data_IF_363783497979
#
_entry.id   IF_363783497979
#
_cell.length_a   1.000
_cell.length_b   1.000
_cell.length_c   1.000
_cell.angle_alpha   90.00
_cell.angle_beta   90.00
_cell.angle_gamma   90.00
#
_symmetry.space_group_name_H-M   'P 1'
#
loop_
_entity.id
_entity.type
_entity.pdbx_description
1 polymer ?
#
# COMPACT_ATOMS: atom_id res chain seq x y z
N UNK A 1 -7.29 -17.87 -10.57
CA UNK A 1 -5.91 -18.91 -10.50
C UNK A 1 -6.09 -20.17 -10.07
N UNK A 2 -5.95 -21.23 -11.26
CA UNK A 2 -6.27 -22.18 -10.94
C UNK A 2 -5.98 -23.14 -9.28
N UNK A 3 -6.79 -22.80 -8.51
CA UNK A 3 -6.09 -24.04 -7.39
C UNK A 3 -6.00 -25.25 -7.71
N UNK A 4 -5.17 -25.50 -6.87
CA UNK A 4 -4.17 -27.05 -6.94
C UNK A 4 -5.08 -27.42 -5.51
N UNK A 5 -5.34 -28.63 -5.05
CA UNK A 5 -5.56 -29.25 -3.90
C UNK A 5 -4.43 -29.07 -3.03
N UNK A 6 -3.30 -28.26 -3.10
CA UNK A 6 -2.29 -28.25 -1.98
C UNK A 6 -1.68 -26.70 -1.99
N UNK A 7 -1.07 -26.17 -1.27
CA UNK A 7 -0.55 -25.35 -0.57
C UNK A 7 0.77 -25.32 -1.58
N UNK A 8 0.96 -24.27 -2.96
CA UNK A 8 2.64 -24.29 -3.67
C UNK A 8 3.57 -24.17 -2.74
N UNK A 9 4.48 -25.39 -2.43
CA UNK A 9 5.60 -25.00 -1.43
C UNK A 9 6.30 -23.85 -0.96
N UNK A 10 6.23 -22.90 -1.83
CA UNK A 10 7.36 -21.65 -1.70
C UNK A 10 6.41 -20.71 -0.62
N UNK A 11 4.96 -21.25 -0.88
CA UNK A 11 4.57 -20.23 0.39
C UNK A 11 4.47 -20.33 1.47
N UNK A 12 4.91 -21.90 1.84
CA UNK A 12 5.15 -22.23 3.18
C UNK A 12 6.77 -21.96 3.48
N UNK A 13 7.41 -22.26 2.22
CA UNK A 13 8.93 -22.35 2.35
C UNK A 13 8.95 -20.83 2.85
N UNK A 14 8.78 -20.00 1.89
CA UNK A 14 8.88 -18.33 2.42
C UNK A 14 9.15 -17.90 3.70
N UNK A 15 8.00 -18.13 5.03
CA UNK A 15 7.78 -17.31 6.25
C UNK A 15 8.96 -18.44 6.53
N UNK A 16 8.89 -19.77 6.81
CA UNK A 16 10.16 -20.56 7.18
C UNK A 16 11.13 -20.36 7.35
N UNK A 17 11.80 -20.11 5.87
CA UNK A 17 13.34 -19.45 5.76
C UNK A 17 13.56 -18.11 6.32
N UNK A 18 12.67 -17.38 6.04
CA UNK A 18 12.87 -15.64 7.17
C UNK A 18 12.99 -16.12 8.48
N UNK A 19 12.23 -16.60 9.12
CA UNK A 19 11.99 -17.15 10.31
C UNK A 19 13.79 -17.42 10.66
N UNK A 20 14.18 -18.77 9.97
CA UNK A 20 15.64 -19.36 9.96
C UNK A 20 16.35 -18.20 9.74
N UNK A 21 16.37 -17.63 8.31
CA UNK A 21 17.23 -16.31 8.60
C UNK A 21 17.46 -15.57 10.10
N UNK A 22 16.51 -15.19 9.97
CA UNK A 22 16.28 -13.96 11.68
C UNK A 22 16.79 -15.07 12.36
N UNK A 23 16.50 -16.19 12.89
CA UNK A 23 17.68 -17.21 13.62
C UNK A 23 19.07 -17.03 13.78
N UNK A 24 19.15 -17.43 12.62
CA UNK A 24 20.57 -17.18 12.22
C UNK A 24 21.30 -16.25 12.25
N UNK A 25 20.75 -14.92 11.90
CA UNK A 25 21.33 -13.71 12.50
C UNK A 25 21.84 -13.26 14.05
N UNK A 26 20.61 -13.88 14.77
CA UNK A 26 20.79 -13.90 16.19
C UNK A 26 21.80 -14.80 16.67
N UNK A 27 22.30 -16.02 16.18
CA UNK A 27 23.41 -16.44 16.29
C UNK A 27 24.44 -16.17 15.96
N UNK A 28 25.06 -15.37 14.71
CA UNK A 28 26.03 -15.22 14.21
C UNK A 28 26.92 -14.37 15.58
N UNK A 29 25.79 -13.58 16.44
CA UNK A 29 26.51 -12.20 17.05
C UNK A 29 26.02 -11.14 16.55
N UNK A 30 25.23 -10.50 17.33
CA UNK A 30 24.18 -9.41 17.60
C UNK A 30 25.27 -8.10 17.21
N UNK A 31 23.91 -7.61 16.68
CA UNK A 31 24.14 -5.76 16.50
C UNK A 31 24.91 -5.54 15.64
N UNK A 32 26.33 -6.29 15.26
CA UNK A 32 27.03 -6.02 14.28
C UNK A 32 26.49 -5.53 12.69
N UNK A 33 26.95 -4.54 11.29
CA UNK A 33 26.10 -5.26 10.04
C UNK A 33 26.20 -6.07 9.92
N UNK A 34 24.88 -6.53 9.08
CA UNK A 34 24.99 -7.86 8.73
C UNK A 34 26.14 -7.77 7.17
N UNK A 35 26.88 -8.98 7.19
CA UNK A 35 28.08 -9.09 6.04
C UNK A 35 26.74 -9.23 4.27
N UNK A 36 27.19 -8.54 3.47
CA UNK A 36 26.49 -8.19 2.18
C UNK A 36 25.79 -9.30 1.65
N UNK A 37 26.07 -10.51 1.98
CA UNK A 37 25.73 -12.28 1.83
C UNK A 37 24.37 -12.12 3.11
N UNK A 38 24.63 -11.85 3.66
CA UNK A 38 23.57 -11.76 5.14
C UNK A 38 22.20 -10.88 4.73
N UNK A 39 22.76 -9.86 4.48
CA UNK A 39 21.52 -9.10 3.90
C UNK A 39 21.07 -8.87 2.64
N UNK A 40 21.62 -9.38 1.69
CA UNK A 40 20.92 -9.99 0.41
C UNK A 40 19.80 -11.31 0.92
N UNK A 41 20.17 -11.96 1.56
CA UNK A 41 19.60 -13.03 1.99
C UNK A 41 18.44 -12.40 2.65
N UNK A 42 18.50 -11.38 4.02
CA UNK A 42 17.49 -11.43 4.46
C UNK A 42 16.59 -10.54 3.73
N UNK A 43 16.94 -9.69 2.66
CA UNK A 43 16.16 -8.80 1.79
C UNK A 43 15.50 -9.94 1.00
N UNK A 44 15.62 -10.78 0.29
CA UNK A 44 15.28 -11.88 -0.50
C UNK A 44 14.09 -12.35 0.50
N UNK A 45 14.26 -12.98 1.81
CA UNK A 45 13.46 -13.78 1.99
C UNK A 45 12.55 -12.49 2.78
N UNK A 46 12.45 -11.36 3.18
CA UNK A 46 11.66 -10.18 3.24
C UNK A 46 10.41 -10.27 1.99
N UNK A 47 11.10 -9.99 0.34
CA UNK A 47 10.45 -9.88 -0.70
C UNK A 47 9.38 -11.27 -0.41
N UNK A 48 10.40 -12.98 -0.62
CA UNK A 48 9.18 -13.61 -0.62
C UNK A 48 8.48 -13.95 0.58
N UNK A 49 8.76 -13.09 1.75
CA UNK A 49 7.28 -13.20 2.95
C UNK A 49 6.19 -12.58 2.47
N UNK A 50 6.53 -11.44 1.66
CA UNK A 50 5.54 -10.14 1.59
C UNK A 50 4.54 -11.19 0.51
N UNK A 51 5.12 -11.52 -0.45
CA UNK A 51 4.38 -12.56 -1.64
C UNK A 51 3.68 -13.71 -0.94
N UNK A 52 4.14 -14.19 -0.26
CA UNK A 52 3.66 -15.30 0.53
C UNK A 52 2.54 -15.11 1.39
N UNK A 53 2.69 -13.94 2.20
CA UNK A 53 1.47 -12.96 2.82
C UNK A 53 0.23 -12.77 1.70
N UNK A 54 0.59 -12.16 0.88
CA UNK A 54 -0.60 -11.85 0.04
C UNK A 54 -1.45 -13.42 -0.55
N UNK A 55 -0.08 -14.05 -0.94
CA UNK A 55 -0.74 -15.55 -1.35
C UNK A 55 -1.93 -15.53 -0.46
N UNK A 56 -1.71 -15.74 0.83
CA UNK A 56 -2.38 -16.32 1.79
C UNK A 56 -3.79 -15.57 2.41
N UNK A 57 -3.32 -14.63 2.20
CA UNK A 57 -4.32 -13.24 2.40
C UNK A 57 -5.47 -13.78 1.11
N UNK A 58 -5.05 -13.74 -0.28
CA UNK A 58 -6.15 -13.76 -1.68
C UNK A 58 -6.87 -15.00 -0.73
N UNK A 59 -6.18 -16.63 -0.48
CA UNK A 59 -6.80 -17.31 0.14
C UNK A 59 -8.16 -17.93 1.16
N UNK A 60 -7.79 -16.65 1.99
CA UNK A 60 -8.47 -16.57 2.93
C UNK A 60 -9.56 -15.49 2.43
N UNK A 61 -9.57 -14.79 1.37
CA UNK A 61 -10.43 -13.73 0.64
C UNK A 61 -11.35 -14.47 -0.18
N UNK A 62 -10.43 -15.47 -0.72
CA UNK A 62 -11.48 -16.35 -2.17
C UNK A 62 -12.61 -17.50 -1.03
N UNK A 63 -12.05 -17.75 0.35
CA UNK A 63 -12.33 -18.50 1.05
C UNK A 63 -13.93 -17.62 1.08
N UNK A 64 -13.89 -16.44 1.76
CA UNK A 64 -15.04 -15.76 2.45
C UNK A 64 -15.78 -15.06 1.32
N UNK A 65 -15.46 -15.47 -0.14
CA UNK A 65 -16.19 -14.50 -0.98
C UNK A 65 -16.32 -13.18 -1.14
N UNK A 66 -17.42 -13.11 -2.42
CA UNK A 66 -17.41 -11.57 -2.78
C UNK A 66 -18.80 -11.20 -1.73
N UNK A 67 -19.01 -9.82 -1.13
CA UNK A 67 -18.26 -8.86 -1.21
C UNK A 67 -16.68 -8.59 -0.12
N UNK A 68 -17.09 -9.46 0.66
CA UNK A 68 -16.36 -9.06 1.98
C UNK A 68 -14.78 -9.85 1.85
N UNK A 69 -14.22 -10.22 0.83
CA UNK A 69 -13.34 -11.15 0.25
C UNK A 69 -12.12 -9.83 0.29
N UNK A 70 -12.56 -8.78 -0.17
CA UNK A 70 -11.48 -7.69 -0.61
C UNK A 70 -11.55 -6.83 -0.07
N UNK A 71 -12.38 -6.66 1.28
CA UNK A 71 -12.05 -5.82 1.92
C UNK A 71 -11.18 -7.24 3.13
N UNK A 72 -11.57 -8.21 2.80
CA UNK A 72 -10.07 -9.36 3.93
C UNK A 72 -8.42 -8.72 3.17
N UNK A 73 -8.67 -9.07 2.20
CA UNK A 73 -7.70 -8.73 1.50
C UNK A 73 -6.95 -7.25 1.62
N UNK A 74 -7.88 -6.57 1.57
CA UNK A 74 -7.08 -5.28 1.74
C UNK A 74 -6.63 -4.98 2.81
N UNK A 75 -7.38 -4.79 3.98
CA UNK A 75 -6.92 -5.32 5.42
C UNK A 75 -6.16 -5.90 5.70
N UNK A 76 -5.61 -7.42 5.10
CA UNK A 76 -4.58 -7.73 5.43
C UNK A 76 -3.52 -7.10 4.78
N UNK A 77 -3.50 -6.77 2.95
CA UNK A 77 -1.88 -6.44 3.02
C UNK A 77 -1.97 -4.47 3.53
N UNK A 78 -2.74 -4.05 3.74
CA UNK A 78 -2.24 -2.74 4.60
C UNK A 78 -2.16 -3.12 6.16
N UNK A 79 -2.25 -4.26 6.63
CA UNK A 79 -1.71 -4.61 8.17
C UNK A 79 -0.35 -5.28 8.29
N UNK A 80 0.02 -5.06 7.03
CA UNK A 80 1.84 -5.82 6.28
C UNK A 80 2.30 -4.51 6.14
N UNK A 81 1.53 -2.75 5.72
CA UNK A 81 2.12 -1.61 5.60
C UNK A 81 2.49 -1.06 6.94
N UNK A 82 1.13 -1.29 8.06
CA UNK A 82 1.12 -0.45 8.98
C UNK A 82 2.46 -1.09 10.13
N UNK A 83 2.46 -2.77 10.01
CA UNK A 83 2.75 -3.32 10.93
C UNK A 83 4.62 -3.13 10.56
N UNK A 84 5.01 -2.46 9.38
CA UNK A 84 6.38 -2.58 9.01
C UNK A 84 6.85 -0.84 9.57
N UNK A 85 5.60 0.06 9.07
CA UNK A 85 5.90 1.46 9.86
C UNK A 85 5.96 1.56 11.17
N UNK A 86 4.84 0.92 11.79
CA UNK A 86 4.60 0.73 13.56
C UNK A 86 6.20 0.50 14.03
N UNK A 87 6.58 -0.80 13.51
CA UNK A 87 7.90 -1.53 13.83
C UNK A 87 9.07 -0.63 13.82
N UNK A 88 9.47 -0.54 12.50
CA UNK A 88 10.21 1.41 12.22
C UNK A 88 10.68 2.57 13.42
N UNK A 89 9.09 2.82 13.63
CA UNK A 89 8.91 3.46 14.77
C UNK A 89 9.17 3.57 16.00
N UNK A 90 8.93 2.04 16.39
CA UNK A 90 9.16 1.37 17.84
C UNK A 90 10.84 1.38 17.78
N UNK A 91 11.51 1.22 16.60
CA UNK A 91 13.08 1.12 16.51
C UNK A 91 13.78 2.27 16.50
N UNK A 92 13.55 3.22 15.94
CA UNK A 92 14.16 4.47 15.58
C UNK A 92 13.36 5.88 16.32
N UNK A 93 12.28 5.30 17.44
CA UNK A 93 12.19 6.71 18.32
C UNK A 93 11.76 8.05 17.73
N UNK A 94 11.98 8.87 18.58
CA UNK A 94 11.76 10.72 18.32
C UNK A 94 11.73 10.99 16.98
N UNK A 95 13.56 10.35 16.20
CA UNK A 95 13.90 10.86 14.80
C UNK A 95 12.79 10.02 13.73
N UNK A 96 11.95 9.38 13.72
CA UNK A 96 11.22 8.42 12.63
C UNK A 96 9.63 9.46 12.92
N UNK A 97 9.33 10.48 13.80
CA UNK A 97 7.92 10.57 13.72
C UNK A 97 7.51 11.39 11.87
N UNK A 98 8.41 11.61 11.25
CA UNK A 98 8.31 11.54 10.41
C UNK A 98 8.01 10.34 8.83
N UNK A 99 8.42 9.05 9.41
CA UNK A 99 8.43 8.08 8.82
C UNK A 99 6.99 7.31 7.77
N UNK A 100 6.39 7.32 9.20
CA UNK A 100 5.18 7.36 8.69
C UNK A 100 4.08 7.73 7.94
N UNK A 101 4.49 9.38 7.69
CA UNK A 101 3.96 10.52 6.44
C UNK A 101 4.82 9.70 5.32
N UNK A 102 6.23 9.86 5.43
CA UNK A 102 6.85 10.10 4.20
C UNK A 102 6.21 8.82 3.46
N UNK A 103 6.32 7.49 4.56
CA UNK A 103 5.26 6.08 3.44
C UNK A 103 4.51 6.26 2.80
N UNK A 104 3.25 6.87 3.80
CA UNK A 104 1.91 6.99 3.36
C UNK A 104 2.08 7.95 1.80
N UNK A 105 2.92 8.77 2.16
CA UNK A 105 2.63 10.14 1.09
C UNK A 105 3.40 9.02 -0.18
N UNK A 106 4.71 8.53 0.11
CA UNK A 106 5.29 7.78 -1.43
C UNK A 106 3.92 6.83 -1.80
N UNK A 107 3.32 5.98 -1.04
CA UNK A 107 1.98 5.16 -1.40
C UNK A 107 1.15 5.68 -2.17
N UNK A 108 0.43 6.54 -1.47
CA UNK A 108 -0.53 7.64 -2.68
C UNK A 108 0.25 7.75 -3.88
N UNK A 109 1.32 8.29 -3.79
CA UNK A 109 2.40 8.67 -5.05
C UNK A 109 2.36 7.65 -5.95
N UNK A 110 2.95 6.34 -5.82
CA UNK A 110 3.50 5.37 -6.03
C UNK A 110 2.13 5.07 -6.59
N UNK A 111 0.92 5.01 -5.91
CA UNK A 111 -0.77 3.92 -6.98
C UNK A 111 -1.16 5.03 -7.87
N UNK A 112 -0.97 6.59 -7.44
CA UNK A 112 -1.68 7.19 -8.53
C UNK A 112 -1.15 7.37 -9.14
N UNK A 113 0.02 7.94 -9.19
CA UNK A 113 1.25 8.19 -10.31
C UNK A 113 1.93 6.93 -10.77
N UNK A 114 2.25 5.67 -10.38
CA UNK A 114 3.12 4.98 -10.88
C UNK A 114 2.03 3.83 -10.91
N UNK A 115 1.10 2.94 -10.85
CA UNK A 115 0.34 1.99 -10.89
C UNK A 115 -0.40 1.92 -11.53
N UNK A 116 -1.69 3.31 -11.25
CA UNK A 116 -2.72 3.72 -12.09
C UNK A 116 -2.04 3.80 -13.59
N UNK A 117 -0.86 4.82 -13.53
CA UNK A 117 -0.33 4.99 -14.61
C UNK A 117 0.23 4.46 -15.65
N UNK A 118 0.94 3.05 -15.13
CA UNK A 118 1.35 2.35 -16.17
C UNK A 118 0.12 1.42 -16.79
N UNK A 119 -1.15 1.05 -15.68
CA UNK A 119 -2.38 0.68 -15.99
C UNK A 119 -2.95 0.85 -17.25
N UNK A 120 -3.43 1.79 -17.32
CA UNK A 120 -3.99 2.92 -17.97
C UNK A 120 -2.64 3.10 -19.73
N UNK A 121 -1.71 3.08 -19.18
CA UNK A 121 -0.70 2.92 -20.75
C UNK A 121 -0.59 1.86 -21.09
N UNK A 122 -0.48 0.90 -20.84
CA UNK A 122 -0.42 -0.45 -21.17
C UNK A 122 -1.39 -0.77 -21.50
N UNK A 123 -3.36 -0.87 -20.84
CA UNK A 123 -4.33 -0.86 -21.21
C UNK A 123 -4.56 0.08 -22.47
N UNK A 124 -4.10 1.17 -22.47
CA UNK A 124 -4.53 2.05 -23.78
C UNK A 124 -3.29 1.51 -25.29
N UNK A 125 -2.10 1.03 -24.68
CA UNK A 125 -1.39 0.36 -26.05
C UNK A 125 -1.99 -0.80 -26.64
N UNK A 126 -2.62 -1.49 -25.81
CA UNK A 126 -3.08 -2.97 -25.72
C UNK A 126 -4.10 -3.06 -26.59
N UNK A 127 -5.22 -2.19 -25.96
CA UNK A 127 -7.25 -2.13 -26.71
C UNK A 127 -7.43 -0.89 -26.50
N UNK A 128 -6.38 0.50 -27.18
CA UNK A 128 -7.06 1.73 -27.52
C UNK A 128 -7.75 2.26 -26.19
N UNK A 129 -8.52 2.16 -26.48
CA UNK A 129 -9.83 2.88 -25.20
C UNK A 129 -10.31 2.18 -24.52
N UNK A 130 -10.54 2.12 -23.24
CA UNK A 130 -10.91 1.13 -21.57
C UNK A 130 -12.00 2.13 -21.49
N UNK A 131 -13.12 1.34 -21.18
CA UNK A 131 -14.55 1.93 -20.44
C UNK A 131 -14.23 1.30 -19.20
N UNK A 132 -14.42 1.59 -18.22
CA UNK A 132 -15.49 1.91 -16.89
C UNK A 132 -16.31 2.44 -16.46
N UNK A 133 -16.54 2.51 -14.88
CA UNK A 133 -17.83 3.47 -14.50
C UNK A 133 -17.37 4.54 -13.54
N UNK A 134 -17.25 5.56 -14.33
CA UNK A 134 -17.05 6.66 -13.52
C UNK A 134 -17.18 7.25 -11.89
N UNK A 135 -18.66 6.92 -11.51
CA UNK A 135 -19.02 7.34 -10.51
C UNK A 135 -18.21 6.64 -9.17
N UNK A 136 -18.09 5.16 -9.30
CA UNK A 136 -17.12 4.75 -8.41
C UNK A 136 -15.56 4.83 -8.15
N UNK A 137 -14.94 5.44 -9.19
CA UNK A 137 -13.51 6.00 -9.15
C UNK A 137 -13.50 7.43 -8.79
N UNK A 138 -14.57 8.07 -8.93
CA UNK A 138 -14.89 10.20 -8.96
C UNK A 138 -15.32 9.46 -6.99
N UNK A 139 -15.76 8.76 -6.78
CA UNK A 139 -16.16 8.10 -5.07
C UNK A 139 -14.64 8.16 -4.51
N UNK A 140 -13.99 7.24 -5.20
CA UNK A 140 -12.68 6.57 -4.59
C UNK A 140 -11.84 8.13 -4.79
N UNK A 141 -11.75 8.89 -5.52
CA UNK A 141 -10.63 9.15 -5.33
C UNK A 141 -10.90 11.41 -4.94
N UNK A 142 -12.53 11.42 -4.56
CA UNK A 142 -12.89 12.32 -3.71
C UNK A 142 -12.28 11.92 -2.26
N UNK A 143 -12.41 11.06 -1.92
CA UNK A 143 -12.55 10.31 -0.79
C UNK A 143 -10.87 10.35 -0.40
N UNK A 144 -10.87 9.98 -1.22
CA UNK A 144 -8.76 9.95 -0.99
C UNK A 144 -8.30 11.43 -0.90
N UNK A 145 -8.40 12.27 -1.89
CA UNK A 145 -8.12 13.89 -1.63
C UNK A 145 -8.50 14.30 -0.43
N UNK A 146 -9.71 14.00 0.12
CA UNK A 146 -9.74 14.45 1.49
C UNK A 146 -9.12 13.82 2.67
N UNK A 147 -8.99 12.67 2.46
CA UNK A 147 -8.32 11.99 3.55
C UNK A 147 -6.56 12.24 3.78
N UNK A 148 -6.04 12.91 2.48
CA UNK A 148 -4.69 12.89 1.86
C UNK A 148 -4.26 14.48 2.92
N UNK A 149 -5.39 15.19 2.06
CA UNK A 149 -5.30 16.72 2.43
C UNK A 149 -5.40 16.59 4.07
N UNK A 150 -6.11 16.31 4.88
CA UNK A 150 -6.54 16.23 6.20
C UNK A 150 -5.62 15.84 6.80
N UNK A 151 -4.99 14.57 6.45
CA UNK A 151 -4.35 14.10 7.59
C UNK A 151 -2.52 14.67 7.22
N UNK A 152 -2.65 15.03 5.97
CA UNK A 152 -0.96 15.19 5.27
C UNK A 152 -0.70 17.17 5.04
N UNK A 153 -1.86 17.54 4.64
CA UNK A 153 -1.67 18.95 3.92
C UNK A 153 -1.91 20.04 5.66
N UNK A 154 -3.29 19.80 5.59
CA UNK A 154 -3.84 20.56 6.69
C UNK A 154 -2.84 20.92 8.00
N UNK A 155 -2.09 19.93 8.84
CA UNK A 155 -1.38 20.29 9.85
C UNK A 155 -0.41 21.31 9.66
N UNK A 156 -0.30 22.01 8.60
CA UNK A 156 0.60 22.35 8.24
C UNK A 156 0.31 24.39 8.77
N UNK A 157 -0.55 23.93 8.77
CA UNK A 157 -1.80 25.44 8.80
C UNK A 157 -2.25 25.28 9.97
N UNK A 158 -2.52 24.37 11.06
CA UNK A 158 -3.24 24.60 12.10
C UNK A 158 -2.09 25.60 13.41
N UNK A 159 -2.88 26.22 13.91
CA UNK A 159 -2.22 27.32 14.95
C UNK A 159 -1.77 26.54 16.29
N UNK A 160 -2.49 25.63 17.05
CA UNK A 160 -2.92 25.07 18.07
C UNK A 160 -1.30 24.28 18.48
N UNK A 161 -0.47 23.97 17.78
CA UNK A 161 0.58 23.43 18.40
C UNK A 161 1.40 24.02 16.99
N UNK A 162 3.07 24.32 17.32
CA UNK A 162 4.06 24.73 16.36
C UNK A 162 4.39 23.99 15.94
N UNK A 163 4.59 24.10 14.73
CA UNK A 163 5.03 22.89 13.28
C UNK A 163 4.19 21.95 12.86
N UNK A 164 4.92 21.51 12.02
CA UNK A 164 3.52 20.17 10.97
C UNK A 164 2.87 18.98 11.73
N UNK A 165 2.39 19.52 12.92
CA UNK A 165 1.57 18.50 13.63
C UNK A 165 0.62 19.02 14.20
N UNK A 166 -0.30 17.62 14.63
CA UNK A 166 -1.87 17.65 15.11
C UNK A 166 -1.58 17.65 16.91
N UNK A 167 -1.97 18.84 17.72
CA UNK A 167 -2.38 18.46 18.51
C UNK A 167 -2.74 17.03 19.12
N UNK A 168 -3.34 17.01 20.61
CA UNK A 168 -3.89 15.41 20.89
C UNK A 168 -5.44 15.34 20.23
N UNK A 169 -6.17 16.15 20.73
CA UNK A 169 -7.33 15.99 20.44
C UNK A 169 -7.45 16.47 18.52
N UNK A 170 -6.72 17.09 17.96
CA UNK A 170 -6.83 16.77 16.26
C UNK A 170 -6.32 15.86 15.70
N UNK A 171 -5.35 15.10 16.64
CA UNK A 171 -4.89 13.89 15.76
C UNK A 171 -5.64 12.88 16.35
N UNK A 172 -6.29 12.86 17.11
CA UNK A 172 -7.70 11.42 17.58
C UNK A 172 -8.80 12.31 16.90
N UNK A 173 -9.26 13.47 16.34
CA UNK A 173 -10.30 13.65 15.42
C UNK A 173 -9.78 13.38 13.77
N UNK A 174 -8.59 13.51 13.46
CA UNK A 174 -8.33 13.41 12.20
C UNK A 174 -7.93 11.65 11.77
N UNK A 175 -7.44 10.63 13.03
CA UNK A 175 -7.66 9.31 13.17
C UNK A 175 -8.97 9.06 13.00
N UNK A 176 -10.54 9.24 13.63
CA UNK A 176 -11.44 8.90 13.82
C UNK A 176 -11.90 9.71 12.30
N UNK A 177 -12.00 10.44 12.18
CA UNK A 177 -12.44 11.22 10.28
C UNK A 177 -12.01 10.21 9.26
N UNK A 178 -10.75 9.49 9.44
CA UNK A 178 -10.25 9.03 8.57
C UNK A 178 -10.97 7.97 8.67
N UNK A 179 -10.90 7.36 9.78
CA UNK A 179 -11.66 6.26 9.47
C UNK A 179 -13.12 5.80 9.49
N UNK A 180 -13.82 7.12 9.31
CA UNK A 180 -15.00 7.17 9.38
C UNK A 180 -15.06 7.50 7.07
N UNK A 181 -14.08 7.93 6.73
CA UNK A 181 -14.32 8.36 5.08
C UNK A 181 -14.03 7.01 4.40
N UNK A 182 -12.55 6.06 4.98
CA UNK A 182 -12.53 4.99 4.49
C UNK A 182 -13.67 3.86 4.62
N UNK A 183 -14.12 4.11 6.21
CA UNK A 183 -15.40 3.02 6.37
C UNK A 183 -16.64 3.12 5.48
N UNK A 184 -16.99 4.34 5.22
CA UNK A 184 -17.82 5.18 4.63
C UNK A 184 -17.56 4.65 2.81
N UNK A 185 -16.00 4.86 2.39
CA UNK A 185 -16.60 3.71 1.19
C UNK A 185 -16.12 2.68 0.74
N UNK A 186 -15.95 2.06 2.17
CA UNK A 186 -16.00 0.71 1.84
C UNK A 186 -17.18 0.04 2.17
N UNK A 187 -18.24 0.88 3.11
CA UNK A 187 -19.90 0.42 3.01
C UNK A 187 -20.38 0.82 1.85
N UNK A 188 -19.82 2.11 0.90
CA UNK A 188 -20.58 2.02 -0.34
C UNK A 188 -19.93 1.53 -1.44
N UNK A 189 -18.53 0.90 -1.77
CA UNK A 189 -18.13 -0.23 -2.31
C UNK A 189 -19.04 -1.38 -2.25
N UNK A 190 -19.04 -2.26 -1.04
CA UNK A 190 -19.37 -3.66 -0.79
C UNK A 190 -20.92 -3.57 -0.61
N UNK A 191 -21.64 -2.77 -0.01
CA UNK A 191 -22.61 -3.12 0.19
C UNK A 191 -24.05 -1.91 -0.63
N UNK A 192 -23.69 -0.57 -0.40
CA UNK A 192 -25.09 -0.27 -0.36
C UNK A 192 -25.06 0.90 -2.43
N UNK A 193 -24.16 0.59 -2.77
CA UNK A 193 -23.57 1.29 -4.22
C UNK A 193 -22.72 0.32 -4.88
N UNK A 194 -22.28 -1.00 -4.88
CA UNK A 194 -21.82 -2.08 -5.63
C UNK A 194 -22.02 -1.86 -6.80
N UNK A 195 -22.32 -1.41 -7.91
CA UNK A 195 -22.99 -1.79 -8.86
C UNK A 195 -22.01 -0.30 -9.45
N UNK A 196 -21.31 0.32 -8.99
CA UNK A 196 -20.88 1.57 -9.23
C UNK A 196 -19.42 0.96 -9.25
N UNK A 197 -18.81 0.29 -8.85
CA UNK A 197 -17.44 -0.69 -8.72
C UNK A 197 -17.61 -1.79 -9.39
N UNK A 198 -19.07 -2.42 -10.21
CA UNK A 198 -18.61 -3.76 -11.21
C UNK A 198 -18.55 -3.24 -12.33
N UNK A 199 -17.81 -3.94 -13.75
CA UNK A 199 -17.18 -3.53 -15.05
C UNK A 199 -19.21 -3.23 -15.52
N UNK A 200 -18.85 -2.12 -16.16
CA UNK A 200 -20.40 -1.66 -16.91
C UNK A 200 -20.99 -2.85 -17.92
N UNK A 201 -19.85 -4.07 -18.55
CA UNK A 201 -20.08 -5.42 -18.88
C UNK A 201 -19.37 -6.22 -18.44
N UNK A 202 -20.21 -7.33 -17.80
CA UNK A 202 -19.62 -8.56 -17.22
C UNK A 202 -18.54 -9.24 -18.34
N UNK A 203 -17.76 -9.24 -17.90
CA UNK A 203 -16.56 -10.31 -19.09
C UNK A 203 -16.68 -11.16 -18.30
N UNK A 204 -17.27 -12.59 -19.15
CA UNK A 204 -17.87 -14.23 -18.33
C UNK A 204 -16.60 -14.44 -17.41
N UNK A 205 -16.56 -14.29 -16.33
CA UNK A 205 -15.43 -14.36 -15.59
C UNK A 205 -14.68 -15.84 -15.80
N UNK A 206 -13.56 -16.13 -16.17
CA UNK A 206 -13.14 -17.86 -15.54
C UNK A 206 -12.67 -18.26 -14.48
N UNK A 207 -12.81 -17.05 -13.39
CA UNK A 207 -12.75 -17.74 -12.46
C UNK A 207 -14.15 -17.79 -11.25
N UNK A 208 -15.04 -17.15 -12.10
CA UNK A 208 -16.58 -17.40 -11.35
C UNK A 208 -17.07 -18.83 -10.72
N UNK A 209 -16.39 -19.45 -11.80
CA UNK A 209 -16.63 -21.14 -11.48
C UNK A 209 -14.80 -21.68 -10.68
N UNK A 210 -14.00 -21.07 -10.02
CA UNK A 210 -13.24 -21.60 -9.47
C UNK A 210 -13.49 -22.04 -8.44
N UNK A 211 -13.61 -23.74 -7.63
CA UNK A 211 -14.29 -23.76 -6.70
C UNK A 211 -13.41 -22.99 -4.83
N UNK A 212 -14.69 -22.89 -4.09
CA UNK A 212 -13.56 -21.95 -3.15
C UNK A 212 -12.95 -23.20 -2.47
N UNK A 213 -11.71 -22.65 -1.81
CA UNK A 213 -10.86 -23.38 -1.21
C UNK A 213 -11.63 -24.44 0.11
N UNK A 214 -10.83 -25.41 0.18
CA UNK A 214 -11.06 -26.42 0.96
C UNK A 214 -10.93 -25.89 2.69
N UNK A 215 -12.15 -25.30 3.75
CA UNK A 215 -11.97 -24.76 4.89
C UNK A 215 -10.70 -25.07 5.32
N UNK A 216 -10.21 -26.25 5.77
CA UNK A 216 -8.81 -26.43 5.96
C UNK A 216 -7.63 -25.73 5.89
N UNK A 217 -7.60 -25.62 4.23
CA UNK A 217 -6.73 -24.65 3.48
C UNK A 217 -6.78 -23.23 3.79
N UNK A 218 -7.95 -22.63 4.28
CA UNK A 218 -8.14 -21.07 4.11
C UNK A 218 -7.70 -21.20 5.66
N UNK A 219 -8.15 -22.06 6.65
CA UNK A 219 -7.50 -22.17 8.19
C UNK A 219 -6.12 -21.93 7.96
N UNK A 220 -5.17 -23.02 7.75
CA UNK A 220 -3.86 -23.10 7.51
C UNK A 220 -3.16 -21.64 6.67
N UNK A 221 -4.15 -21.33 5.78
CA UNK A 221 -3.59 -20.18 5.19
C UNK A 221 -4.00 -18.51 6.24
N UNK A 222 -4.33 -18.95 6.76
CA UNK A 222 -4.74 -17.77 7.96
C UNK A 222 -3.54 -17.80 8.78
N UNK A 223 -3.45 -18.81 9.45
CA UNK A 223 -2.11 -18.94 10.36
C UNK A 223 -0.76 -18.90 9.62
N UNK A 224 -0.57 -19.04 8.80
CA UNK A 224 0.46 -18.50 7.62
C UNK A 224 0.78 -17.35 7.52
N UNK A 225 -0.49 -16.51 7.14
CA UNK A 225 -0.50 -15.27 6.87
C UNK A 225 0.04 -14.43 8.31
N UNK A 226 -0.87 -14.76 9.56
CA UNK A 226 0.05 -14.21 10.36
C UNK A 226 1.38 -14.37 11.06
N UNK A 227 1.65 -15.73 10.64
CA UNK A 227 3.69 -16.15 10.73
C UNK A 227 4.50 -15.40 9.36
N UNK A 228 3.78 -14.96 8.53
CA UNK A 228 4.24 -14.46 7.22
C UNK A 228 4.53 -12.92 7.54
N UNK A 229 3.55 -12.20 8.77
CA UNK A 229 3.14 -10.54 8.89
C UNK A 229 4.21 -10.36 10.12
N UNK A 230 4.21 -11.95 10.88
CA UNK A 230 5.90 -11.47 12.07
C UNK A 230 7.30 -11.72 11.55
N UNK A 231 7.62 -12.47 10.23
CA UNK A 231 8.22 -12.38 9.93
C UNK A 231 9.01 -11.16 8.92
N UNK A 232 7.98 -10.70 8.17
CA UNK A 232 8.31 -9.35 7.39
C UNK A 232 8.28 -8.31 8.45
N UNK A 233 7.64 -8.45 9.41
CA UNK A 233 7.74 -6.88 10.54
C UNK A 233 9.55 -7.20 11.03
N UNK A 234 10.18 -8.33 11.40
CA UNK A 234 11.04 -8.86 12.28
C UNK A 234 12.37 -8.54 11.22
N UNK A 235 11.94 -9.17 9.96
CA UNK A 235 13.15 -8.76 8.69
C UNK A 235 13.03 -7.35 8.41
N UNK A 236 12.43 -6.73 8.25
CA UNK A 236 12.09 -5.27 8.03
C UNK A 236 12.74 -4.56 8.88
N UNK A 237 12.44 -4.66 10.18
CA UNK A 237 13.52 -4.42 11.50
C UNK A 237 15.07 -4.46 11.53
N UNK A 238 15.11 -5.87 10.89
CA UNK A 238 16.62 -6.10 10.68
C UNK A 238 17.49 -5.28 9.29
N UNK A 239 16.65 -4.85 8.72
CA UNK A 239 17.10 -4.04 7.57
C UNK A 239 17.33 -2.88 7.43
N UNK A 240 16.25 -2.13 7.89
CA UNK A 240 16.12 -0.76 7.88
C UNK A 240 17.52 -0.17 8.25
N UNK A 241 18.23 -0.58 9.16
CA UNK A 241 19.61 0.23 9.80
C UNK A 241 20.93 0.19 8.26
N UNK A 242 20.45 -0.87 7.88
CA UNK A 242 21.59 -1.49 6.50
C UNK A 242 20.47 -0.25 5.52
N UNK A 243 19.48 -0.07 4.94
CA UNK A 243 19.20 0.46 4.08
C UNK A 243 18.80 1.94 4.25
N UNK A 244 19.32 2.31 5.37
CA UNK A 244 19.44 3.49 5.65
C UNK A 244 20.59 3.99 5.13
N UNK A 245 21.52 3.31 5.94
CA UNK A 245 23.30 3.57 5.82
C UNK A 245 23.23 3.21 3.86
N UNK A 246 22.41 2.42 3.19
CA UNK A 246 23.16 2.08 2.17
C UNK A 246 22.63 3.51 1.88
N UNK A 247 21.27 3.96 1.75
CA UNK A 247 20.78 5.68 1.09
C UNK A 247 21.73 6.49 1.41
N UNK A 248 21.79 6.51 2.37
CA UNK A 248 22.54 7.90 2.80
C UNK A 248 24.14 7.54 1.76
N UNK A 249 24.79 6.72 2.00
CA UNK A 249 26.25 6.20 1.39
C UNK A 249 25.56 6.98 -0.53
N UNK A 250 24.56 6.46 -1.28
CA UNK A 250 24.37 7.08 -2.42
C UNK A 250 24.34 8.69 -2.05
N UNK A 251 24.28 9.58 -1.36
CA UNK A 251 23.51 10.78 -1.03
C UNK A 251 22.33 11.12 -1.22
N UNK A 252 21.31 9.97 -1.04
CA UNK A 252 19.87 10.35 -1.29
C UNK A 252 19.22 10.47 0.06
N UNK A 253 18.25 11.19 0.56
CA UNK A 253 17.41 11.85 1.75
C UNK A 253 16.70 10.49 2.30
N UNK A 254 16.27 10.37 3.29
CA UNK A 254 16.05 9.67 4.31
C UNK A 254 14.75 9.26 3.36
N UNK A 255 13.86 9.72 3.15
CA UNK A 255 12.45 10.06 2.50
C UNK A 255 12.59 8.77 1.54
N UNK A 256 13.97 8.31 0.62
CA UNK A 256 13.84 7.15 -0.26
C UNK A 256 13.37 5.82 0.52
N UNK A 257 13.79 5.82 1.78
CA UNK A 257 13.65 4.66 2.72
C UNK A 257 11.93 4.55 2.88
N UNK A 258 10.99 5.31 2.81
CA UNK A 258 9.61 5.08 2.95
C UNK A 258 9.30 4.50 1.54
N UNK A 259 10.05 5.50 0.27
CA UNK A 259 9.52 4.67 -1.07
C UNK A 259 9.72 3.80 -1.18
N UNK A 260 11.06 2.68 -1.13
CA UNK A 260 11.45 1.34 -1.55
C UNK A 260 10.75 0.63 -0.25
N UNK A 261 10.16 1.00 1.09
CA UNK A 261 9.06 0.48 1.47
C UNK A 261 7.85 0.42 0.96
N UNK A 262 7.42 1.65 0.65
CA UNK A 262 6.49 1.78 -0.24
C UNK A 262 5.86 0.55 -1.77
N UNK A 263 7.00 0.74 -2.42
CA UNK A 263 7.20 0.07 -3.51
C UNK A 263 7.11 -1.71 -3.27
N UNK A 264 8.24 -1.65 -2.20
CA UNK A 264 7.83 -3.30 -1.89
C UNK A 264 6.47 -4.16 -1.56
N UNK A 265 5.75 -2.96 -0.97
CA UNK A 265 4.44 -3.77 -0.28
C UNK A 265 3.30 -3.49 -1.17
N UNK A 266 3.39 -2.66 -1.79
CA UNK A 266 2.73 -2.07 -3.11
C UNK A 266 2.89 -3.22 -4.30
N UNK A 267 4.11 -3.71 -4.88
CA UNK A 267 3.97 -4.80 -5.81
C UNK A 267 3.39 -5.97 -5.73
N UNK A 268 2.55 -6.49 -4.80
CA UNK A 268 1.72 -7.40 -5.33
C UNK A 268 0.93 -7.63 -6.06
N UNK A 269 -0.02 -5.89 -5.52
CA UNK A 269 -1.17 -4.93 -5.95
C UNK A 269 -1.12 -4.66 -7.37
N UNK A 270 0.75 -3.92 -7.22
CA UNK A 270 0.38 -3.29 -8.50
C UNK A 270 0.61 -4.45 -9.93
N UNK A 271 1.27 -5.55 -9.65
CA UNK A 271 1.05 -6.64 -10.56
C UNK A 271 -0.53 -7.03 -10.92
N UNK A 272 -0.92 -7.19 -10.05
CA UNK A 272 -2.32 -7.61 -9.80
C UNK A 272 -3.34 -6.56 -10.92
N UNK A 273 -3.23 -5.22 -10.48
CA UNK A 273 -3.93 -4.31 -11.42
C UNK A 273 -3.42 -4.47 -12.40
N UNK A 274 -2.26 -4.56 -12.99
CA UNK A 274 -1.54 -4.17 -14.33
C UNK A 274 -2.37 -5.48 -15.23
N UNK A 275 -1.69 -6.62 -14.50
CA UNK A 275 -2.31 -7.94 -15.31
C UNK A 275 -3.85 -7.65 -15.57
N UNK A 276 -4.99 -6.96 -14.58
CA UNK A 276 -6.09 -6.72 -14.31
C UNK A 276 -6.29 -5.93 -15.81
N UNK A 277 -5.64 -4.85 -15.96
CA UNK A 277 -5.72 -3.79 -17.31
C UNK A 277 -5.23 -3.95 -18.89
N UNK A 278 -4.26 -5.01 -18.41
CA UNK A 278 -3.77 -5.82 -20.08
C UNK A 278 -4.92 -6.68 -20.13
N UNK A 279 -5.39 -7.43 -19.17
CA UNK A 279 -6.78 -8.17 -19.96
C UNK A 279 -8.02 -7.77 -19.83
N UNK A 280 -7.98 -6.26 -20.56
CA UNK A 280 -9.06 -5.49 -20.53
C UNK A 280 -10.42 -5.15 -19.57
N UNK A 281 -9.97 -5.67 -17.93
CA UNK A 281 -10.44 -5.00 -16.92
C UNK A 281 -9.61 -4.36 -16.14
N UNK A 282 -10.19 -2.98 -16.61
CA UNK A 282 -9.59 -1.73 -16.43
C UNK A 282 -10.40 -1.12 -14.95
N UNK A 283 -11.86 -2.01 -15.05
CA UNK A 283 -12.50 -1.54 -13.54
C UNK A 283 -12.00 -2.28 -12.17
N UNK A 284 -11.54 -3.17 -12.62
CA UNK A 284 -10.62 -4.26 -11.68
C UNK A 284 -9.75 -3.29 -11.29
N UNK A 285 -8.84 -3.20 -12.54
CA UNK A 285 -7.61 -2.77 -12.28
C UNK A 285 -7.56 -1.19 -11.33
N UNK A 286 -8.21 -0.57 -11.72
CA UNK A 286 -8.83 0.89 -11.00
C UNK A 286 -9.06 0.47 -9.11
N UNK A 287 -10.24 -0.51 -9.40
CA UNK A 287 -10.59 -0.77 -8.15
C UNK A 287 -9.70 -1.12 -7.34
N UNK A 288 -8.76 -2.41 -7.52
CA UNK A 288 -7.37 -2.17 -7.27
C UNK A 288 -6.56 -1.71 -6.81
N UNK A 289 -6.20 -0.74 -7.42
CA UNK A 289 -5.56 0.76 -6.98
C UNK A 289 -5.63 1.25 -6.25
N UNK A 290 -7.31 2.00 -6.51
CA UNK A 290 -7.38 3.49 -5.47
C UNK A 290 -7.90 2.81 -3.88
N UNK A 291 -8.50 1.49 -4.17
CA UNK A 291 -8.73 0.56 -2.93
C UNK A 291 -7.76 0.57 -1.99
N UNK A 292 -6.81 -0.17 -2.85
CA UNK A 292 -5.27 0.07 -1.84
C UNK A 292 -4.89 1.55 -1.51
N UNK A 293 -4.74 3.24 -2.24
CA UNK A 293 -4.18 3.84 -1.59
C UNK A 293 -5.14 4.38 -0.39
N UNK A 294 -6.70 3.88 -1.20
CA UNK A 294 -7.90 4.15 0.29
C UNK A 294 -7.66 3.66 1.28
N UNK A 295 -7.53 2.17 1.38
CA UNK A 295 -6.95 1.39 2.87
C UNK A 295 -5.41 2.02 3.61
N UNK A 296 -4.52 1.92 2.44
CA UNK A 296 -3.27 3.01 3.26
C UNK A 296 -3.20 3.99 3.63
N UNK A 297 -3.89 4.84 3.02
CA UNK A 297 -3.84 6.41 4.25
C UNK A 297 -5.26 6.05 5.18
N UNK A 298 -6.07 5.23 5.10
CA UNK A 298 -7.00 5.53 5.70
C UNK A 298 -7.33 4.65 7.19
N UNK A 299 -6.68 3.49 7.23
CA UNK A 299 -5.99 2.54 7.95
C UNK A 299 -4.61 3.10 9.05
N UNK A 300 -3.83 3.44 7.94
CA UNK A 300 -2.75 3.32 8.63
C UNK A 300 -2.68 4.73 9.55
N UNK A 301 -3.03 5.86 9.35
CA UNK A 301 -2.93 7.00 9.62
C UNK A 301 -3.76 6.90 11.39
N UNK A 302 -4.66 6.16 11.21
CA UNK A 302 -5.46 6.04 12.50
C UNK A 302 -4.55 5.26 13.40
N UNK A 303 -3.96 3.63 12.84
CA UNK A 303 -3.46 3.17 13.33
C UNK A 303 -2.10 3.81 14.13
N UNK A 304 -1.11 4.56 13.46
CA UNK A 304 0.01 5.46 13.50
C UNK A 304 -0.02 5.97 15.02
N UNK A 305 -1.54 6.70 14.40
CA UNK A 305 -1.85 7.70 15.81
C UNK A 305 -2.26 6.80 16.94
N UNK A 306 -2.75 6.02 17.26
CA UNK A 306 -3.00 5.17 18.17
C UNK A 306 -1.61 5.16 19.06
N UNK A 307 -0.64 4.51 18.40
CA UNK A 307 0.74 4.15 18.50
C UNK A 307 1.29 5.29 19.23
N UNK A 308 1.12 6.37 18.17
CA UNK A 308 1.83 8.06 18.86
C UNK A 308 1.68 8.66 20.09
N UNK A 309 -0.15 8.38 20.15
CA UNK A 309 -0.18 8.18 21.56
C UNK A 309 -0.29 8.10 22.72
N UNK A 310 0.05 6.21 22.66
CA UNK A 310 0.06 5.19 23.84
C UNK A 310 1.54 5.77 24.04
N UNK A 311 2.19 5.90 23.40
CA UNK A 311 3.85 5.94 23.85
C UNK A 311 4.46 7.68 23.68
N UNK A 312 2.94 8.51 23.69
CA UNK A 312 3.32 10.18 23.63
C UNK A 312 4.08 10.54 22.95
N UNK A 313 4.69 9.96 22.20
CA UNK A 313 4.71 10.49 20.36
C UNK A 313 4.64 12.02 19.57
N UNK A 314 4.95 12.79 19.44
CA UNK A 314 4.60 14.01 18.80
C UNK A 314 4.74 12.92 16.62
N UNK A 315 3.24 13.26 16.32
CA UNK A 315 3.64 12.19 15.25
C UNK A 315 3.65 13.82 13.78
N UNK A 316 4.27 13.79 13.41
CA UNK A 316 5.12 14.76 11.95
C UNK A 316 3.93 14.13 10.82
N UNK A 317 2.67 14.93 10.86
CA UNK A 317 2.05 14.78 9.32
C UNK A 317 2.33 15.30 8.29
N UNK A 318 2.42 16.44 8.42
CA UNK A 318 2.89 17.87 7.66
C UNK A 318 3.95 17.30 6.62
N UNK A 319 3.15 17.03 5.22
CA UNK A 319 4.35 16.85 3.98
C UNK A 319 4.65 18.21 3.98
N UNK A 320 6.35 18.85 3.45
CA UNK A 320 6.42 19.91 2.62
C UNK A 320 5.76 20.63 1.84
N UNK A 321 6.41 21.77 1.16
CA UNK A 321 5.56 22.46 0.31
C UNK A 321 6.02 21.88 -1.04
N UNK A 322 6.72 21.36 -1.54
CA UNK A 322 7.03 20.89 -2.90
C UNK A 322 6.30 19.62 -2.42
N UNK A 323 6.17 18.71 -1.84
CA UNK A 323 5.42 17.37 -1.72
C UNK A 323 3.96 17.97 -1.90
N UNK A 324 3.45 18.49 -1.47
CA UNK A 324 2.12 18.99 -1.03
C UNK A 324 1.89 19.73 -2.98
N UNK A 325 2.60 20.12 -3.38
CA UNK A 325 2.32 20.70 -4.73
C UNK A 325 2.07 19.35 -5.79
N UNK A 326 3.27 18.42 -5.56
CA UNK A 326 3.23 16.79 -6.33
C UNK A 326 1.91 16.16 -6.07
N UNK A 327 1.38 16.47 -4.44
CA UNK A 327 -0.04 15.60 -4.42
C UNK A 327 -1.10 15.98 -4.79
N UNK A 328 -1.15 17.94 -4.62
CA UNK A 328 -2.36 18.37 -5.38
C UNK A 328 -2.26 17.92 -6.66
N UNK A 329 -1.10 18.08 -7.67
CA UNK A 329 -1.40 17.93 -9.03
C UNK A 329 -1.59 17.01 -9.24
N UNK A 330 -1.10 15.72 -8.80
CA UNK A 330 -1.77 14.15 -8.99
C UNK A 330 -2.88 13.92 -8.72
N UNK A 331 -3.38 14.36 -7.76
CA UNK A 331 -4.81 14.47 -7.17
C UNK A 331 -5.60 14.92 -8.68
N UNK A 332 -5.33 16.17 -8.90
CA UNK A 332 -6.17 16.59 -10.09
C UNK A 332 -6.18 16.13 -11.73
N UNK A 333 -4.79 16.09 -11.74
CA UNK A 333 -4.46 14.74 -12.55
C UNK A 333 -5.51 13.68 -13.23
N UNK A 334 -5.36 13.00 -11.91
CA UNK A 334 -5.83 11.36 -11.69
C UNK A 334 -7.58 11.91 -11.40
N UNK A 335 -7.95 13.09 -11.10
CA UNK A 335 -9.64 13.48 -11.55
C UNK A 335 -10.22 13.45 -12.64
N UNK A 336 -9.35 14.50 -13.41
CA UNK A 336 -9.50 15.06 -15.03
C UNK A 336 -9.43 13.74 -15.65
N UNK A 337 -8.22 12.95 -15.49
CA UNK A 337 -7.80 11.40 -16.39
C UNK A 337 -8.87 10.69 -16.37
N UNK A 338 -9.94 10.58 -15.05
CA UNK A 338 -10.65 9.53 -14.80
C UNK A 338 -12.21 9.42 -14.62
N UNK A 339 -12.29 11.43 -15.02
CA UNK A 339 -13.78 11.85 -14.99
C UNK A 339 -14.61 11.16 -16.00
N UNK A 340 -14.24 10.71 -17.35
CA UNK A 340 -14.70 10.36 -18.36
C UNK A 340 -15.23 9.15 -18.82
N UNK A 341 -15.03 8.57 -17.73
CA UNK A 341 -15.43 6.74 -17.98
C UNK A 341 -14.24 5.88 -18.95
N UNK A 342 -13.84 6.86 -19.85
CA UNK A 342 -12.53 5.92 -21.08
C UNK A 342 -11.52 6.72 -20.48
N UNK A 343 -10.24 5.70 -21.29
CA UNK A 343 -9.01 5.86 -20.52
C UNK A 343 -8.02 6.23 -22.07
N UNK A 344 -6.79 6.65 -22.38
CA UNK A 344 -6.11 6.82 -23.31
C UNK A 344 -4.72 6.49 -23.07
N UNK A 345 -3.61 6.60 -23.71
CA UNK A 345 -2.11 6.78 -23.59
C UNK A 345 -1.51 7.87 -22.82
N UNK A 346 -2.27 9.11 -23.34
CA UNK A 346 -2.21 10.04 -22.86
C UNK A 346 -2.41 10.33 -21.60
N UNK A 347 -3.37 9.73 -20.70
CA UNK A 347 -3.83 9.86 -19.70
C UNK A 347 -2.82 9.38 -18.33
N UNK A 348 -2.47 7.77 -19.24
CA UNK A 348 -0.92 7.23 -18.28
C UNK A 348 -0.09 7.77 -18.62
N UNK A 349 0.50 8.56 -19.56
CA UNK A 349 1.75 8.60 -19.95
C UNK A 349 2.20 10.14 -19.03
N UNK A 350 0.71 10.87 -18.48
CA UNK A 350 1.06 12.29 -18.11
C UNK A 350 0.83 11.91 -16.64
N UNK A 351 0.38 10.75 -16.17
CA UNK A 351 0.07 9.88 -14.73
C UNK A 351 1.90 9.72 -14.55
N UNK A 352 2.65 9.02 -15.24
CA UNK A 352 3.96 8.50 -15.22
C UNK A 352 4.56 9.38 -15.47
N UNK A 353 4.79 10.65 -15.39
CA UNK A 353 5.96 11.65 -15.79
C UNK A 353 5.78 12.36 -14.66
N UNK A 354 4.41 12.49 -13.97
CA UNK A 354 4.31 12.96 -12.62
C UNK A 354 4.91 12.02 -11.48
N UNK A 355 5.18 10.59 -11.43
CA UNK A 355 5.77 9.58 -10.68
C UNK A 355 7.06 9.69 -11.00
N UNK A 356 7.85 9.94 -12.02
CA UNK A 356 8.96 10.51 -12.87
C UNK A 356 10.08 11.65 -12.12
N UNK A 357 8.58 12.67 -11.94
CA UNK A 357 9.36 13.66 -11.70
C UNK A 357 9.30 13.93 -9.90
N UNK A 358 7.98 12.92 -9.18
CA UNK A 358 8.20 12.66 -7.92
C UNK A 358 9.33 12.04 -7.41
N UNK A 359 9.92 10.65 -8.29
CA UNK A 359 10.91 10.02 -7.82
C UNK A 359 12.08 11.02 -8.08
N UNK A 360 12.43 11.41 -9.31
CA UNK A 360 13.60 12.69 -9.64
C UNK A 360 13.98 13.76 -8.29
N UNK A 361 12.60 14.10 -8.37
CA UNK A 361 12.68 15.29 -7.27
C UNK A 361 12.76 14.96 -5.91
N UNK A 362 12.64 13.71 -6.00
CA UNK A 362 12.98 12.85 -3.84
C UNK A 362 14.59 12.35 -3.98
N UNK A 363 14.86 11.96 -5.12
CA UNK A 363 16.31 11.35 -5.35
C UNK A 363 17.01 13.02 -5.32
N UNK A 364 16.59 13.80 -5.99
CA UNK A 364 17.51 15.17 -5.99
C UNK A 364 16.65 15.96 -5.70
N UNK A 365 17.36 16.91 -4.45
CA UNK A 365 15.99 17.35 -3.69
C UNK A 365 15.67 18.79 -4.15
#
# INVERSE_FOLDING_TARGET
>A
MKIQNSLPVWTIAAPVLGWLALGGKSLMGGDGAPGLLLLIVLAACLFGGVLAAVFHAELVAHKIGEPFGTLVLAVAVTSIEVALIVSLMVAGGAETTGLARDTVYAAVMLILNGMVGICLLVGGRKHGEQSFTATGVSAALATLAAISVLTMVLPNYTTTTPGPSYNTSQLIFIAVISLVLYGTFVLVQTVRHRDYFLPAQPVADEDDHAPAPPVRMAWISGALLLACLGCVVLLAKALSPSLEKAVLSMGAPKALVGIIIAAVVLLPEGIAAYQAARANRLQTSLNLALGSALASIGLTIPCVAIVALLNGWTLTLGIDVKSTVLLVLSLIVASLSLTGGRTTIMQGTVLLTICAVYLFVTIVP
#
